data_IF_701573977642
#
_entry.id   IF_701573977642
#
_cell.length_a   1.000
_cell.length_b   1.000
_cell.length_c   1.000
_cell.angle_alpha   90.00
_cell.angle_beta   90.00
_cell.angle_gamma   90.00
#
_symmetry.space_group_name_H-M   'P 1'
#
loop_
_entity.id
_entity.type
_entity.pdbx_description
1 polymer ?
#
# COMPACT_ATOMS: atom_id res chain seq x y z
N UNK A 1 -2.10 -4.72 -35.14
CA UNK A 1 -1.65 -4.52 -33.54
C UNK A 1 -0.44 -5.24 -33.55
N UNK A 2 0.62 -3.92 -33.22
CA UNK A 2 2.19 -3.43 -32.90
C UNK A 2 2.56 -4.40 -31.73
N UNK A 3 3.24 -5.41 -31.74
CA UNK A 3 3.75 -5.55 -30.48
C UNK A 3 5.79 -6.00 -30.42
N UNK A 4 5.65 -5.02 -29.33
CA UNK A 4 7.44 -4.99 -29.44
C UNK A 4 7.83 -5.64 -27.73
N UNK A 5 8.89 -6.58 -28.74
CA UNK A 5 9.50 -7.49 -27.33
C UNK A 5 10.75 -6.92 -27.20
N UNK A 6 11.41 -7.35 -25.91
CA UNK A 6 12.42 -6.98 -25.15
C UNK A 6 13.87 -7.25 -26.06
N UNK A 7 13.79 -7.86 -26.73
CA UNK A 7 14.83 -8.39 -27.66
C UNK A 7 14.83 -7.02 -28.90
N UNK A 8 14.24 -5.78 -28.56
CA UNK A 8 14.08 -5.15 -30.08
C UNK A 8 13.21 -5.27 -30.96
N UNK A 9 12.80 -6.55 -31.02
CA UNK A 9 12.21 -6.93 -32.01
C UNK A 9 10.57 -6.61 -32.26
N UNK A 10 10.15 -5.39 -33.20
CA UNK A 10 9.00 -5.42 -33.54
C UNK A 10 8.48 -5.80 -34.14
N UNK A 11 6.95 -7.05 -34.03
CA UNK A 11 6.59 -7.30 -34.65
C UNK A 11 5.19 -6.76 -35.16
N UNK A 12 4.43 -6.44 -36.70
CA UNK A 12 3.52 -5.71 -36.66
C UNK A 12 2.57 -6.93 -37.23
N UNK A 13 1.36 -7.46 -36.91
CA UNK A 13 0.20 -8.21 -36.86
C UNK A 13 -0.64 -7.56 -37.42
N UNK A 14 -1.01 -7.25 -39.10
CA UNK A 14 -2.16 -7.00 -39.71
C UNK A 14 -3.23 -8.10 -39.23
N UNK A 15 -4.34 -7.48 -38.94
CA UNK A 15 -5.77 -7.90 -38.48
C UNK A 15 -6.35 -8.55 -39.75
N UNK A 16 -5.69 -9.58 -40.42
CA UNK A 16 -6.42 -10.19 -41.03
C UNK A 16 -7.96 -10.62 -40.83
N UNK A 17 -8.57 -9.65 -41.87
CA UNK A 17 -10.24 -9.99 -41.12
C UNK A 17 -10.93 -11.65 -41.84
N UNK A 18 -10.15 -12.36 -42.19
CA UNK A 18 -10.27 -13.76 -42.73
C UNK A 18 -9.27 -14.47 -41.84
N UNK A 19 -9.77 -15.25 -40.71
CA UNK A 19 -9.37 -16.22 -39.96
C UNK A 19 -10.22 -17.37 -41.07
N UNK A 20 -9.70 -18.85 -41.06
CA UNK A 20 -9.82 -19.48 -41.95
C UNK A 20 -11.95 -20.01 -41.60
N UNK A 21 -12.60 -19.62 -42.09
CA UNK A 21 -13.85 -19.73 -41.17
C UNK A 21 -14.29 -21.59 -41.05
N UNK A 22 -13.34 -22.22 -41.68
CA UNK A 22 -13.61 -23.89 -41.34
C UNK A 22 -12.94 -24.13 -40.19
N UNK A 23 -11.89 -23.58 -39.55
CA UNK A 23 -10.92 -24.22 -38.54
C UNK A 23 -11.52 -23.35 -37.18
N UNK A 24 -12.35 -22.06 -37.63
CA UNK A 24 -13.43 -21.39 -36.19
C UNK A 24 -14.18 -22.58 -36.46
N UNK A 25 -15.15 -23.05 -37.45
CA UNK A 25 -16.29 -23.79 -37.74
C UNK A 25 -16.06 -24.99 -36.62
N UNK A 26 -14.85 -25.56 -36.84
CA UNK A 26 -14.40 -26.78 -36.54
C UNK A 26 -14.19 -26.98 -35.06
N UNK A 27 -13.60 -25.60 -34.35
CA UNK A 27 -13.13 -25.31 -33.26
C UNK A 27 -14.56 -25.55 -32.41
N UNK A 28 -15.58 -24.33 -32.79
CA UNK A 28 -17.08 -24.38 -32.56
C UNK A 28 -17.59 -25.82 -32.25
N UNK A 29 -17.73 -26.25 -33.48
CA UNK A 29 -18.15 -27.47 -33.41
C UNK A 29 -17.96 -28.97 -32.05
N UNK A 30 -16.17 -28.81 -32.13
CA UNK A 30 -15.50 -29.01 -30.67
C UNK A 30 -15.88 -28.89 -29.66
N UNK A 31 -16.08 -27.97 -29.35
CA UNK A 31 -17.08 -27.20 -28.29
C UNK A 31 -18.42 -27.24 -27.76
N UNK A 32 -18.99 -27.04 -29.09
CA UNK A 32 -20.39 -27.63 -28.91
C UNK A 32 -20.76 -29.33 -28.69
N UNK A 33 -19.99 -29.88 -28.83
CA UNK A 33 -19.79 -31.63 -29.16
C UNK A 33 -19.66 -31.53 -27.55
N UNK A 34 -18.51 -30.94 -26.92
CA UNK A 34 -18.09 -30.74 -25.36
C UNK A 34 -19.21 -30.67 -24.67
N UNK A 35 -20.07 -29.81 -24.76
CA UNK A 35 -20.93 -29.05 -24.09
C UNK A 35 -22.42 -30.12 -23.97
N UNK A 36 -22.58 -30.90 -25.16
CA UNK A 36 -23.43 -31.76 -25.30
C UNK A 36 -23.76 -32.74 -24.33
N UNK A 37 -21.64 -32.93 -24.51
CA UNK A 37 -21.41 -34.54 -23.64
C UNK A 37 -21.67 -34.11 -22.62
N UNK A 38 -21.16 -32.88 -22.01
CA UNK A 38 -21.46 -32.52 -20.45
C UNK A 38 -22.96 -32.46 -19.90
N UNK A 39 -24.28 -31.61 -20.73
CA UNK A 39 -25.27 -31.78 -20.56
C UNK A 39 -25.98 -33.46 -20.47
N UNK A 40 -25.20 -34.19 -21.49
CA UNK A 40 -26.21 -35.69 -21.40
C UNK A 40 -25.30 -36.59 -20.64
N UNK A 41 -24.04 -36.11 -19.58
CA UNK A 41 -23.76 -36.39 -18.32
C UNK A 41 -24.54 -35.94 -17.43
N UNK A 42 -24.69 -34.70 -17.07
CA UNK A 42 -25.61 -34.08 -16.31
C UNK A 42 -27.29 -34.57 -16.04
N UNK A 43 -27.70 -34.73 -17.23
CA UNK A 43 -29.04 -35.87 -17.40
C UNK A 43 -28.91 -37.25 -17.05
N UNK A 44 -27.98 -37.74 -17.24
CA UNK A 44 -27.70 -39.04 -16.96
C UNK A 44 -27.83 -39.35 -15.01
N UNK A 45 -26.91 -38.04 -14.78
CA UNK A 45 -27.24 -37.99 -13.23
C UNK A 45 -28.48 -37.54 -12.96
N UNK A 46 -29.22 -37.18 -13.16
CA UNK A 46 -30.67 -36.68 -12.29
C UNK A 46 -31.54 -37.72 -12.93
N UNK A 47 -31.31 -38.32 -13.85
CA UNK A 47 -31.97 -39.88 -14.04
C UNK A 47 -31.82 -41.01 -13.11
N UNK A 48 -30.35 -41.17 -12.85
CA UNK A 48 -29.93 -41.83 -11.99
C UNK A 48 -30.10 -41.34 -10.34
N UNK A 49 -30.11 -40.09 -10.06
CA UNK A 49 -30.97 -39.54 -9.16
C UNK A 49 -32.49 -39.98 -8.78
N UNK A 50 -33.03 -39.60 -9.87
CA UNK A 50 -34.66 -40.05 -9.48
C UNK A 50 -34.65 -41.42 -9.17
N UNK A 51 -33.68 -42.53 -9.75
CA UNK A 51 -33.97 -44.10 -9.69
C UNK A 51 -33.75 -43.94 -7.87
N UNK A 52 -32.54 -43.40 -7.16
CA UNK A 52 -32.41 -43.50 -6.06
C UNK A 52 -33.28 -43.80 -4.89
N UNK A 53 -33.13 -44.83 -4.04
CA UNK A 53 -33.99 -44.66 -2.25
C UNK A 53 -34.26 -43.43 -2.11
N UNK A 54 -35.20 -43.24 -0.54
CA UNK A 54 -35.43 -42.26 -0.27
C UNK A 54 -34.57 -42.32 0.75
N UNK A 55 -33.86 -43.39 1.45
CA UNK A 55 -33.11 -43.49 2.48
C UNK A 55 -31.52 -43.46 2.07
N UNK A 56 -31.28 -43.61 0.86
CA UNK A 56 -29.70 -43.61 -0.36
C UNK A 56 -29.91 -41.73 0.03
N UNK A 57 -30.64 -40.94 -0.78
CA UNK A 57 -30.50 -39.67 -0.38
C UNK A 57 -30.57 -39.11 0.68
N UNK A 58 -30.86 -39.33 1.85
CA UNK A 58 -30.76 -38.79 3.10
C UNK A 58 -29.33 -39.31 3.95
N UNK A 59 -28.70 -39.98 3.39
CA UNK A 59 -27.88 -40.36 4.05
C UNK A 59 -26.64 -39.48 3.35
N UNK A 60 -26.72 -38.96 2.34
CA UNK A 60 -25.70 -38.04 1.38
C UNK A 60 -25.67 -36.28 2.33
N UNK A 61 -24.97 -36.43 2.65
CA UNK A 61 -24.35 -35.49 3.41
C UNK A 61 -23.90 -34.29 2.21
N UNK A 62 -25.12 -33.60 2.00
CA UNK A 62 -24.72 -32.53 0.45
C UNK A 62 -24.25 -31.14 1.26
N UNK A 63 -23.10 -30.85 0.80
CA UNK A 63 -22.80 -29.20 0.98
C UNK A 63 -23.01 -28.39 -0.39
N UNK A 64 -24.24 -27.25 0.03
CA UNK A 64 -25.02 -26.45 -1.12
C UNK A 64 -23.05 -25.80 -1.86
N UNK A 65 -23.06 -25.87 -2.78
CA UNK A 65 -21.89 -25.37 -4.02
C UNK A 65 -22.67 -24.46 -5.00
N UNK A 66 -22.23 -23.27 -4.72
CA UNK A 66 -22.75 -22.09 -5.38
C UNK A 66 -22.59 -20.84 -4.31
N UNK A 67 -22.97 -21.23 -3.38
CA UNK A 67 -22.99 -20.17 -2.48
C UNK A 67 -21.56 -19.09 -2.66
N UNK A 68 -22.18 -18.12 -3.06
CA UNK A 68 -20.50 -16.73 -2.96
C UNK A 68 -21.51 -15.89 -1.99
N UNK A 69 -20.37 -16.14 -0.49
CA UNK A 69 -20.57 -15.14 0.28
C UNK A 69 -19.35 -14.34 0.26
N UNK A 70 -19.39 -12.86 0.32
CA UNK A 70 -18.42 -11.79 0.76
C UNK A 70 -18.08 -11.41 2.22
N UNK A 71 -17.17 -11.54 2.19
CA UNK A 71 -16.72 -11.28 3.62
C UNK A 71 -16.29 -9.71 3.90
N UNK A 72 -16.85 -8.90 4.91
CA UNK A 72 -16.68 -7.36 5.27
C UNK A 72 -15.51 -7.02 5.15
N UNK A 73 -14.87 -5.40 4.69
CA UNK A 73 -13.74 -5.10 4.76
C UNK A 73 -12.99 -5.22 6.25
N UNK A 74 -13.73 -5.17 6.97
CA UNK A 74 -12.97 -4.67 8.37
C UNK A 74 -13.48 -6.10 9.28
N UNK A 75 -13.58 -7.38 8.44
CA UNK A 75 -13.66 -8.42 8.78
C UNK A 75 -12.49 -9.48 10.33
N UNK A 76 -11.85 -8.90 9.81
CA UNK A 76 -10.59 -9.39 11.27
C UNK A 76 -10.69 -8.33 12.56
N UNK A 77 -12.08 -7.90 12.75
CA UNK A 77 -12.22 -6.94 14.29
C UNK A 77 -13.26 -7.65 14.61
N UNK A 78 -13.70 -8.73 16.06
CA UNK A 78 -14.52 -8.97 16.56
C UNK A 78 -15.09 -8.05 17.42
N UNK A 79 -16.04 -7.88 17.33
CA UNK A 79 -17.01 -7.10 18.51
C UNK A 79 -17.12 -7.54 20.04
N UNK A 80 -16.78 -6.59 20.87
CA UNK A 80 -16.46 -6.91 22.25
C UNK A 80 -17.96 -6.10 23.23
N UNK A 81 -18.61 -6.88 24.11
CA UNK A 81 -19.31 -6.57 25.04
C UNK A 81 -18.93 -4.76 25.51
N UNK A 82 -19.47 -4.36 25.96
CA UNK A 82 -19.37 -3.01 26.35
C UNK A 82 -18.46 -2.79 27.68
N UNK A 83 -18.41 -4.10 28.42
CA UNK A 83 -18.06 -3.84 29.87
C UNK A 83 -16.99 -4.18 30.20
N UNK A 84 -16.01 -5.50 28.96
CA UNK A 84 -15.03 -5.41 28.58
C UNK A 84 -13.94 -4.02 28.70
N UNK A 85 -12.74 -3.95 29.53
CA UNK A 85 -11.58 -2.99 29.73
C UNK A 85 -10.19 -3.17 28.26
N UNK A 86 -10.94 -2.23 27.03
CA UNK A 86 -9.60 -2.66 26.52
C UNK A 86 -8.54 -1.27 26.77
N UNK A 87 -7.47 -2.10 26.54
CA UNK A 87 -6.06 -1.51 26.51
C UNK A 87 -5.89 0.25 25.95
N UNK A 88 -5.86 0.76 26.82
CA UNK A 88 -5.72 2.16 26.52
C UNK A 88 -4.92 2.44 24.78
N UNK A 89 -5.37 2.75 23.97
CA UNK A 89 -5.38 3.27 22.51
C UNK A 89 -4.45 4.52 22.75
N UNK A 90 -3.33 4.55 22.59
CA UNK A 90 -2.52 6.17 22.20
C UNK A 90 -2.76 6.77 21.31
N UNK A 91 -3.35 6.47 19.80
CA UNK A 91 -3.84 6.79 18.65
C UNK A 91 -5.10 7.28 18.52
N UNK A 92 -5.71 8.46 18.28
CA UNK A 92 -6.60 9.03 17.68
C UNK A 92 -6.74 9.95 16.87
N UNK A 93 -7.97 9.56 16.21
CA UNK A 93 -8.72 10.57 15.01
C UNK A 93 -9.81 11.03 15.36
N UNK A 94 -10.35 12.19 15.10
CA UNK A 94 -11.73 12.92 15.43
C UNK A 94 -11.59 13.53 13.83
N UNK A 95 -12.75 13.43 13.74
CA UNK A 95 -13.77 14.72 12.46
C UNK A 95 -15.27 14.56 12.80
N UNK A 96 -15.63 15.95 11.97
CA UNK A 96 -17.28 16.09 11.89
C UNK A 96 -17.46 15.09 11.20
N UNK A 97 -18.67 14.47 11.02
CA UNK A 97 -19.73 13.94 10.45
C UNK A 97 -21.07 14.05 10.92
N UNK A 98 -21.95 14.26 9.87
CA UNK A 98 -23.20 15.57 9.99
C UNK A 98 -23.85 14.08 9.44
N UNK A 99 -24.36 13.02 10.34
CA UNK A 99 -24.96 11.89 9.94
C UNK A 99 -26.09 11.33 10.51
N UNK A 100 -27.00 10.71 11.00
CA UNK A 100 -28.18 10.07 10.78
C UNK A 100 -27.43 8.79 11.85
N UNK A 101 -27.91 8.15 13.38
CA UNK A 101 -27.08 7.30 13.93
C UNK A 101 -27.60 6.00 12.92
N UNK A 102 -28.89 5.69 12.78
CA UNK A 102 -29.18 4.53 12.02
C UNK A 102 -28.57 4.09 10.75
N UNK A 103 -28.15 5.66 9.54
CA UNK A 103 -27.32 5.27 8.75
C UNK A 103 -25.84 5.09 8.98
N UNK A 104 -25.02 5.68 10.34
CA UNK A 104 -23.82 5.05 10.83
C UNK A 104 -23.77 4.03 11.21
N UNK A 105 -25.23 3.04 11.53
CA UNK A 105 -25.11 1.81 12.26
C UNK A 105 -25.15 1.11 10.76
N UNK A 106 -26.04 1.21 9.85
CA UNK A 106 -25.95 0.42 8.20
C UNK A 106 -24.28 0.81 7.80
N UNK A 107 -23.91 1.23 7.74
CA UNK A 107 -22.55 1.09 7.30
C UNK A 107 -22.11 0.60 8.11
N UNK A 108 -22.05 -0.07 9.38
CA UNK A 108 -21.24 -0.47 10.44
C UNK A 108 -21.46 -1.94 9.97
N UNK A 109 -22.88 -2.72 9.97
CA UNK A 109 -22.86 -4.04 9.55
C UNK A 109 -22.93 -4.36 8.08
N UNK A 110 -22.77 -3.56 7.09
CA UNK A 110 -21.95 -3.53 5.94
C UNK A 110 -20.51 -3.95 6.16
N UNK A 111 -19.85 -3.35 6.98
CA UNK A 111 -18.19 -3.35 6.98
C UNK A 111 -18.18 -4.14 8.11
N UNK A 112 -18.38 -4.17 9.12
CA UNK A 112 -18.08 -5.35 10.57
C UNK A 112 -19.03 -6.52 10.46
N UNK A 113 -18.38 -7.69 11.07
CA UNK A 113 -18.99 -8.77 11.40
C UNK A 113 -19.89 -8.32 12.67
N UNK A 114 -21.23 -7.48 12.80
CA UNK A 114 -21.80 -8.19 14.45
C UNK A 114 -22.49 -8.83 14.08
N UNK A 115 -22.24 -9.14 15.06
CA UNK A 115 -24.10 -10.61 15.60
C UNK A 115 -24.90 -9.80 15.82
N UNK A 116 -26.22 -10.34 15.77
CA UNK A 116 -27.55 -9.83 16.08
C UNK A 116 -27.17 -9.64 17.72
N UNK A 117 -26.85 -10.03 18.87
CA UNK A 117 -26.27 -9.97 20.47
C UNK A 117 -26.58 -8.58 20.66
N UNK A 118 -26.67 -7.63 19.64
CA UNK A 118 -25.74 -6.85 20.31
C UNK A 118 -27.37 -5.76 20.13
N UNK A 119 -28.15 -5.77 20.79
CA UNK A 119 -29.56 -5.22 20.56
C UNK A 119 -29.96 -3.44 21.05
N UNK A 120 -28.91 -3.11 21.78
CA UNK A 120 -28.49 -1.85 22.29
C UNK A 120 -28.69 -0.71 21.05
N UNK A 121 -28.30 -1.09 20.03
CA UNK A 121 -28.25 -0.26 18.84
C UNK A 121 -29.50 0.18 18.27
N UNK A 122 -30.77 -0.87 18.73
CA UNK A 122 -31.78 0.05 18.47
C UNK A 122 -32.02 1.29 18.75
N UNK A 123 -32.19 1.68 19.94
CA UNK A 123 -32.42 2.68 20.84
C UNK A 123 -32.01 3.93 20.41
N UNK A 124 -31.53 4.36 19.49
CA UNK A 124 -30.98 5.64 19.09
C UNK A 124 -29.90 6.24 19.80
N UNK A 125 -28.81 5.43 20.79
CA UNK A 125 -27.95 6.55 21.83
C UNK A 125 -27.48 7.59 21.28
N UNK A 126 -27.83 8.82 22.17
CA UNK A 126 -27.31 10.16 21.76
C UNK A 126 -25.36 10.06 22.06
N UNK A 127 -24.99 8.44 21.96
CA UNK A 127 -23.49 8.68 22.09
C UNK A 127 -23.50 7.04 21.75
N UNK A 128 -22.99 6.65 20.77
CA UNK A 128 -22.55 5.09 20.10
C UNK A 128 -21.25 5.14 20.29
N UNK A 129 -21.12 3.92 21.42
CA UNK A 129 -19.28 3.82 21.87
C UNK A 129 -19.10 1.64 20.97
N UNK A 130 -18.93 1.33 20.39
CA UNK A 130 -18.24 0.16 20.20
C UNK A 130 -16.69 -0.37 19.88
N UNK A 131 -16.67 -1.27 20.50
CA UNK A 131 -15.31 -1.78 21.09
C UNK A 131 -15.39 -3.34 20.21
N UNK A 132 -13.61 -2.89 19.76
CA UNK A 132 -13.58 -4.38 18.82
C UNK A 132 -12.10 -4.61 19.37
N UNK A 133 -11.69 -5.61 19.18
CA UNK A 133 -10.39 -6.46 19.20
C UNK A 133 -10.30 -7.07 17.64
N UNK A 134 -8.91 -6.84 17.58
CA UNK A 134 -8.13 -7.72 16.78
C UNK A 134 -7.89 -8.79 16.43
N UNK A 135 -8.58 -9.54 15.41
CA UNK A 135 -8.32 -11.15 15.86
C UNK A 135 -6.52 -11.62 15.14
N UNK A 136 -5.74 -10.79 14.94
CA UNK A 136 -4.37 -11.09 14.75
C UNK A 136 -3.63 -10.95 15.65
N UNK A 137 -2.93 -12.28 15.69
CA UNK A 137 -2.19 -12.94 16.81
C UNK A 137 -0.67 -12.31 16.68
N UNK A 138 -0.53 -11.28 16.26
CA UNK A 138 0.36 -10.62 16.50
C UNK A 138 0.52 -9.53 17.44
N UNK A 139 -0.56 -8.14 16.93
CA UNK A 139 -0.84 -7.35 17.58
C UNK A 139 -1.69 -6.71 18.57
N UNK A 140 -2.81 -7.43 18.80
CA UNK A 140 -3.29 -7.50 19.85
C UNK A 140 -4.31 -5.55 20.13
N UNK A 141 -4.39 -5.17 19.34
CA UNK A 141 -5.02 -3.98 19.20
C UNK A 141 -5.97 -3.96 19.29
N UNK A 142 -6.57 -3.11 20.01
CA UNK A 142 -8.19 -2.88 19.98
C UNK A 142 -8.44 -1.57 19.24
N UNK A 143 -9.88 -1.31 18.68
CA UNK A 143 -10.17 -0.30 17.92
C UNK A 143 -11.68 -0.05 18.40
N UNK A 144 -11.82 1.44 18.62
CA UNK A 144 -12.82 2.03 19.41
C UNK A 144 -13.49 3.23 18.82
N UNK A 145 -14.86 2.72 18.22
CA UNK A 145 -15.60 4.11 17.34
C UNK A 145 -16.63 4.28 18.20
N UNK A 146 -16.28 5.89 18.50
CA UNK A 146 -17.11 6.74 19.05
C UNK A 146 -17.69 7.46 18.52
N UNK A 147 -19.40 7.71 18.38
CA UNK A 147 -20.06 8.42 17.79
C UNK A 147 -20.90 9.46 18.34
N UNK A 148 -20.95 10.71 18.66
CA UNK A 148 -21.46 11.85 19.23
C UNK A 148 -22.01 12.51 18.64
N UNK A 149 -23.49 11.74 18.75
CA UNK A 149 -25.33 12.48 18.07
C UNK A 149 -25.23 14.14 18.07
N UNK A 150 -25.06 14.75 19.09
CA UNK A 150 -25.55 16.30 19.75
C UNK A 150 -24.25 16.57 18.94
N UNK A 151 -22.82 16.25 19.39
CA UNK A 151 -21.77 17.08 18.46
C UNK A 151 -21.55 16.69 17.37
N UNK A 152 -21.85 15.85 16.62
CA UNK A 152 -21.48 15.04 15.15
C UNK A 152 -20.47 14.84 15.17
N UNK A 153 -19.91 14.23 15.88
CA UNK A 153 -18.21 14.02 15.89
C UNK A 153 -17.81 12.08 16.06
N UNK A 154 -17.06 12.19 14.96
CA UNK A 154 -16.85 10.96 15.45
C UNK A 154 -15.24 10.67 15.32
N UNK A 155 -14.81 9.80 16.23
CA UNK A 155 -13.75 9.60 16.86
C UNK A 155 -13.23 8.41 16.70
N UNK A 156 -12.20 7.78 15.88
CA UNK A 156 -11.69 6.47 15.96
C UNK A 156 -10.33 6.56 16.76
N UNK A 157 -10.39 5.63 17.63
CA UNK A 157 -8.97 4.79 18.56
C UNK A 157 -8.65 3.74 18.54
N UNK A 158 -7.54 3.95 18.00
CA UNK A 158 -6.88 2.77 17.29
C UNK A 158 -5.36 3.02 17.30
N UNK A 159 -4.08 2.34 17.70
CA UNK A 159 -2.85 2.29 17.53
C UNK A 159 -2.34 2.61 15.94
N UNK A 160 -2.59 2.14 14.90
CA UNK A 160 -2.30 2.29 13.67
C UNK A 160 -2.90 3.04 12.71
N UNK A 161 -2.50 4.01 12.38
CA UNK A 161 -2.55 5.09 11.60
C UNK A 161 -3.31 4.18 10.36
N UNK A 162 -2.63 3.03 9.44
CA UNK A 162 -3.13 2.56 8.33
C UNK A 162 -4.95 2.38 8.56
N UNK A 163 -5.18 1.53 9.57
CA UNK A 163 -6.13 1.36 10.03
C UNK A 163 -7.28 2.68 10.04
N UNK A 164 -7.02 3.33 10.74
CA UNK A 164 -8.16 4.38 10.94
C UNK A 164 -8.11 5.48 9.72
N UNK A 165 -7.30 5.60 8.87
CA UNK A 165 -6.95 5.97 7.36
C UNK A 165 -8.30 5.07 6.53
N UNK A 166 -8.30 3.45 6.21
CA UNK A 166 -8.96 2.74 6.06
C UNK A 166 -10.43 2.84 6.27
N UNK A 167 -10.80 3.49 7.40
CA UNK A 167 -12.03 3.49 8.22
C UNK A 167 -12.77 4.66 7.51
N UNK A 168 -12.01 6.08 7.87
CA UNK A 168 -12.31 7.02 7.73
C UNK A 168 -12.62 7.06 5.65
N UNK A 169 -11.70 6.53 4.89
CA UNK A 169 -12.28 5.91 3.53
C UNK A 169 -13.42 5.88 3.31
N UNK A 170 -13.39 4.33 3.66
CA UNK A 170 -14.55 3.82 3.77
C UNK A 170 -15.74 4.22 3.90
N UNK A 171 -15.96 5.38 4.97
CA UNK A 171 -17.25 6.15 5.24
C UNK A 171 -17.49 7.31 4.59
N UNK A 172 -16.17 8.07 3.95
CA UNK A 172 -16.42 8.79 2.73
C UNK A 172 -16.87 8.35 1.44
N UNK A 173 -16.58 7.45 1.10
CA UNK A 173 -16.89 6.63 -0.15
C UNK A 173 -18.60 6.22 0.24
N UNK A 174 -18.88 5.47 1.66
CA UNK A 174 -20.36 5.42 1.87
C UNK A 174 -21.05 6.28 1.85
N UNK A 175 -20.33 7.52 2.40
CA UNK A 175 -21.61 8.68 2.50
C UNK A 175 -21.43 9.87 1.34
N UNK A 176 -20.04 9.31 0.67
CA UNK A 176 -20.38 10.56 -0.46
C UNK A 176 -19.76 12.05 -0.09
N UNK A 177 -18.65 11.59 0.75
CA UNK A 177 -18.52 12.62 1.40
C UNK A 177 -17.29 13.49 0.65
N UNK A 178 -17.96 14.76 -0.06
CA UNK A 178 -17.00 15.68 -0.87
C UNK A 178 -15.17 15.92 -0.25
N UNK A 179 -15.40 16.10 0.56
CA UNK A 179 -14.18 17.03 1.73
C UNK A 179 -14.50 16.44 3.13
N UNK A 180 -13.23 16.05 3.42
CA UNK A 180 -13.40 15.66 4.81
C UNK A 180 -11.86 16.02 5.96
N UNK A 181 -11.95 17.19 6.81
CA UNK A 181 -10.77 17.33 7.67
C UNK A 181 -10.78 15.94 8.55
N UNK A 182 -9.48 15.75 9.22
CA UNK A 182 -9.49 15.32 10.50
C UNK A 182 -7.82 15.63 11.45
N UNK A 183 -8.46 15.59 12.69
CA UNK A 183 -7.64 16.04 13.57
C UNK A 183 -7.27 14.57 14.30
N UNK A 184 -5.79 14.77 14.00
CA UNK A 184 -4.97 13.27 14.20
C UNK A 184 -3.88 13.15 14.77
N UNK A 185 -3.78 12.57 16.25
CA UNK A 185 -3.03 12.49 17.33
C UNK A 185 -2.32 10.91 16.80
N UNK A 186 -1.01 10.71 16.53
CA UNK A 186 -0.60 9.39 16.28
C UNK A 186 0.94 9.40 16.97
N UNK A 187 1.37 9.08 18.63
CA UNK A 187 2.44 9.34 19.10
C UNK A 187 3.57 8.65 18.36
N UNK A 188 3.18 7.52 18.06
CA UNK A 188 3.89 6.25 17.79
C UNK A 188 5.08 6.66 15.95
N UNK A 189 4.10 7.26 14.82
CA UNK A 189 4.05 7.60 13.91
C UNK A 189 4.85 8.79 13.61
N UNK A 190 4.65 9.69 14.68
CA UNK A 190 4.81 10.63 14.65
C UNK A 190 6.43 11.02 15.44
N UNK A 191 6.91 10.23 16.42
CA UNK A 191 8.13 9.83 16.70
C UNK A 191 8.99 9.09 15.43
N UNK A 192 8.65 8.37 14.65
CA UNK A 192 9.39 7.70 13.20
C UNK A 192 9.46 8.96 12.80
N UNK A 193 8.43 9.98 12.24
CA UNK A 193 8.86 11.04 11.31
C UNK A 193 9.90 11.54 11.81
N UNK A 194 9.97 12.10 12.90
CA UNK A 194 11.60 13.11 13.47
C UNK A 194 12.55 12.09 13.42
N UNK A 195 12.38 10.54 13.63
CA UNK A 195 13.58 10.01 13.19
C UNK A 195 14.32 9.76 12.11
N UNK A 196 13.27 9.81 11.12
CA UNK A 196 13.69 9.98 9.22
C UNK A 196 13.55 11.79 9.25
N UNK A 197 13.36 12.59 9.80
CA UNK A 197 14.14 13.54 9.26
C UNK A 197 15.13 13.97 10.18
N UNK A 198 15.67 13.45 10.98
CA UNK A 198 17.10 13.64 11.64
C UNK A 198 17.76 12.65 10.49
N UNK A 199 17.66 11.36 10.21
CA UNK A 199 18.18 10.57 9.57
C UNK A 199 18.61 11.49 7.81
N UNK A 200 17.78 11.72 7.73
CA UNK A 200 17.74 12.93 6.50
C UNK A 200 18.82 13.80 6.31
N UNK A 201 18.98 14.44 7.43
CA UNK A 201 19.76 15.73 7.31
C UNK A 201 20.99 15.19 7.47
N UNK A 202 21.35 13.82 7.92
CA UNK A 202 22.79 13.04 7.65
C UNK A 202 23.39 12.82 6.73
N UNK A 203 22.32 12.07 5.68
CA UNK A 203 22.91 11.68 4.62
C UNK A 203 22.69 12.54 3.22
N UNK A 204 21.68 14.13 3.71
CA UNK A 204 21.84 14.81 2.63
C UNK A 204 23.72 15.57 2.64
N UNK A 205 24.14 15.77 4.15
CA UNK A 205 25.68 16.35 4.35
C UNK A 205 26.66 15.30 3.78
N UNK A 206 26.21 13.77 3.73
CA UNK A 206 27.15 12.92 3.40
C UNK A 206 27.52 12.67 1.95
N UNK A 207 26.07 12.94 1.32
CA UNK A 207 25.87 13.06 -0.53
C UNK A 207 26.74 13.89 -1.54
N UNK A 208 26.79 15.14 -0.76
CA UNK A 208 27.49 16.58 -0.83
C UNK A 208 29.08 15.56 -0.84
N UNK A 209 29.54 15.32 0.24
CA UNK A 209 31.02 15.32 0.38
C UNK A 209 31.29 14.21 -0.64
N UNK A 210 30.33 12.38 -0.36
CA UNK A 210 30.70 11.62 -1.14
C UNK A 210 30.76 12.36 -2.78
N UNK A 211 30.12 13.11 -3.46
CA UNK A 211 29.89 13.55 -4.58
C UNK A 211 31.35 13.92 -4.90
N UNK A 212 31.74 15.11 -4.30
CA UNK A 212 32.81 15.54 -3.97
C UNK A 212 34.26 14.67 -4.33
N UNK A 213 34.37 14.01 -3.42
CA UNK A 213 35.16 12.78 -3.35
C UNK A 213 35.60 11.93 -4.53
N UNK A 214 34.17 11.39 -4.70
CA UNK A 214 34.22 10.69 -6.06
C UNK A 214 34.47 11.29 -7.40
N UNK A 215 34.36 12.60 -7.19
CA UNK A 215 34.96 13.62 -8.80
C UNK A 215 36.28 13.89 -8.57
N UNK A 216 36.62 14.07 -7.23
CA UNK A 216 37.99 14.40 -7.75
C UNK A 216 38.88 13.09 -8.01
N UNK A 217 38.63 12.19 -7.52
CA UNK A 217 39.28 11.07 -7.42
C UNK A 217 39.13 10.24 -9.20
N UNK A 218 37.79 10.72 -9.63
CA UNK A 218 37.60 10.33 -10.91
C UNK A 218 38.62 11.37 -12.05
N UNK A 219 38.94 12.99 -11.34
CA UNK A 219 39.92 13.09 -12.13
C UNK A 219 41.18 12.94 -11.95
N UNK A 220 41.59 12.49 -10.76
CA UNK A 220 42.85 11.82 -10.43
C UNK A 220 43.10 10.62 -11.77
N UNK A 221 42.34 9.84 -11.78
CA UNK A 221 42.44 8.79 -12.60
C UNK A 221 42.52 9.03 -14.15
N UNK A 222 41.37 10.26 -14.12
CA UNK A 222 41.64 10.78 -15.71
C UNK A 222 42.81 11.55 -16.10
N UNK A 223 43.22 11.83 -15.43
CA UNK A 223 44.87 12.95 -15.64
C UNK A 223 46.30 11.61 -15.46
N UNK A 224 46.27 11.19 -14.66
CA UNK A 224 47.37 9.80 -14.44
C UNK A 224 46.80 8.74 -15.60
N UNK A 225 45.91 8.49 -16.09
CA UNK A 225 45.62 7.79 -17.48
C UNK A 225 46.49 8.12 -18.63
N UNK A 226 45.49 9.59 -19.23
CA UNK A 226 46.23 10.67 -19.85
C UNK A 226 47.49 10.56 -19.75
N UNK A 227 48.64 10.69 -18.68
CA UNK A 227 49.94 10.69 -18.55
C UNK A 227 50.68 9.23 -18.45
N UNK A 228 50.16 8.34 -18.75
CA UNK A 228 50.42 7.31 -18.84
C UNK A 228 50.49 6.06 -20.44
N UNK A 229 49.35 7.43 -20.94
CA UNK A 229 49.00 7.31 -22.49
C UNK A 229 50.21 8.00 -23.11
N UNK A 230 50.83 9.53 -22.28
CA UNK A 230 51.51 10.12 -22.94
C UNK A 230 52.91 9.56 -23.02
N UNK A 231 53.49 8.59 -22.10
CA UNK A 231 54.70 8.09 -22.04
C UNK A 231 54.49 6.72 -23.00
N UNK A 232 53.63 5.84 -22.66
CA UNK A 232 53.32 5.04 -23.89
C UNK A 232 54.24 5.54 -25.39
N UNK A 233 53.13 6.56 -25.69
CA UNK A 233 53.11 7.32 -26.97
C UNK A 233 54.90 7.62 -27.27
N UNK A 234 55.44 8.31 -25.99
CA UNK A 234 57.12 8.37 -26.11
C UNK A 234 57.70 7.13 -25.90
N UNK A 235 57.55 6.15 -26.02
CA UNK A 235 57.97 4.58 -26.18
C UNK A 235 58.99 4.92 -24.02
N UNK A 236 58.60 5.37 -23.66
CA UNK A 236 59.20 5.25 -21.88
C UNK A 236 58.27 4.61 -21.21
N UNK A 237 58.99 2.97 -21.50
CA UNK A 237 58.70 1.69 -21.11
C UNK A 237 58.81 2.15 -19.13
N UNK A 238 59.59 2.25 -18.51
CA UNK A 238 59.91 2.86 -17.37
C UNK A 238 58.45 3.58 -16.42
N UNK A 239 58.34 4.73 -17.26
CA UNK A 239 57.34 5.62 -16.93
C UNK A 239 56.27 5.38 -16.70
N UNK A 240 55.70 4.45 -18.20
CA UNK A 240 54.25 3.83 -18.54
C UNK A 240 54.07 2.66 -17.33
N UNK A 241 55.19 1.91 -16.89
CA UNK A 241 54.68 1.21 -16.05
C UNK A 241 54.47 1.87 -14.44
N UNK A 242 55.11 2.47 -14.13
CA UNK A 242 54.61 3.43 -12.77
C UNK A 242 53.29 3.95 -13.00
N UNK A 243 53.16 4.62 -14.02
CA UNK A 243 51.83 5.54 -14.28
C UNK A 243 50.49 4.56 -14.16
N UNK A 244 50.64 3.65 -14.69
CA UNK A 244 50.12 2.29 -14.94
C UNK A 244 49.40 1.71 -13.65
N UNK A 245 50.38 1.57 -12.54
CA UNK A 245 50.48 0.93 -10.60
C UNK A 245 49.47 2.15 -10.53
N UNK A 246 50.23 3.60 -10.59
CA UNK A 246 49.28 4.62 -9.82
C UNK A 246 47.37 4.45 -10.57
N UNK A 247 47.32 4.26 -11.93
CA UNK A 247 46.05 4.28 -12.41
C UNK A 247 45.22 3.00 -11.36
N UNK A 248 46.13 2.17 -11.06
CA UNK A 248 45.27 0.72 -11.13
C UNK A 248 45.30 1.33 -9.08
N UNK A 249 45.76 1.59 -8.85
CA UNK A 249 45.74 2.14 -7.40
C UNK A 249 44.25 3.30 -7.09
N UNK A 250 44.48 4.38 -8.12
CA UNK A 250 43.74 5.21 -8.27
C UNK A 250 42.14 4.65 -8.40
N UNK A 251 42.04 3.88 -9.35
CA UNK A 251 40.89 3.46 -9.89
C UNK A 251 40.12 2.51 -8.81
N UNK A 252 41.14 2.04 -7.94
CA UNK A 252 40.67 1.07 -6.83
C UNK A 252 39.86 2.03 -6.10
N UNK A 253 40.44 3.13 -5.86
CA UNK A 253 40.16 4.20 -4.65
C UNK A 253 38.66 4.77 -5.22
N UNK A 254 38.55 5.03 -6.34
CA UNK A 254 37.58 5.55 -7.63
C UNK A 254 36.38 4.55 -7.07
N UNK A 255 36.45 3.40 -7.40
CA UNK A 255 35.23 1.84 -6.81
C UNK A 255 34.97 2.31 -5.88
N UNK A 256 35.57 2.28 -4.81
CA UNK A 256 35.37 2.27 -3.17
C UNK A 256 34.93 3.39 -3.14
N UNK A 257 35.06 4.64 -3.28
CA UNK A 257 33.79 5.59 -2.95
C UNK A 257 33.08 5.59 -4.13
N UNK A 258 32.60 5.33 -4.97
CA UNK A 258 31.85 5.33 -5.94
C UNK A 258 30.44 4.22 -5.18
N UNK A 259 30.81 2.56 -4.57
CA UNK A 259 30.37 2.15 -3.80
C UNK A 259 30.18 2.46 -2.77
N UNK A 260 30.65 3.35 -1.51
CA UNK A 260 30.01 4.27 -0.77
C UNK A 260 28.72 5.09 -1.24
N UNK A 261 28.90 6.07 -2.18
CA UNK A 261 27.93 6.85 -2.44
C UNK A 261 26.74 5.90 -2.97
N UNK A 262 27.05 4.51 -3.84
CA UNK A 262 25.98 3.90 -4.07
C UNK A 262 25.08 3.27 -2.69
N UNK A 263 25.57 3.36 -1.87
CA UNK A 263 25.26 2.68 -0.38
C UNK A 263 24.30 3.85 0.21
N UNK A 264 24.95 4.98 -0.04
CA UNK A 264 24.94 6.41 0.78
C UNK A 264 23.12 6.24 0.08
N UNK A 265 23.08 6.30 -1.16
CA UNK A 265 21.98 7.08 -2.58
C UNK A 265 20.98 5.35 -1.67
N UNK A 266 21.10 4.69 -1.57
CA UNK A 266 19.99 3.05 -1.15
C UNK A 266 19.75 3.58 0.14
N UNK A 267 20.53 3.75 0.64
CA UNK A 267 19.79 4.18 2.43
C UNK A 267 18.78 5.74 2.07
N UNK A 268 19.16 7.02 1.42
CA UNK A 268 18.28 8.04 1.40
C UNK A 268 16.96 7.72 0.37
N UNK A 269 17.26 6.34 -0.61
CA UNK A 269 15.97 6.26 -1.10
C UNK A 269 14.87 5.37 -0.28
N UNK A 270 15.71 4.57 0.44
CA UNK A 270 14.76 3.74 1.58
C UNK A 270 14.09 4.58 2.62
N UNK A 271 14.94 5.96 3.16
CA UNK A 271 14.11 7.15 4.19
C UNK A 271 13.10 7.74 3.39
N UNK A 272 13.16 8.30 2.31
CA UNK A 272 12.29 8.70 1.35
C UNK A 272 10.77 7.94 1.41
N UNK A 273 11.24 6.46 0.70
CA UNK A 273 9.98 5.72 0.64
C UNK A 273 9.31 5.55 1.75
N UNK A 274 9.76 5.74 2.94
CA UNK A 274 9.23 5.76 4.12
C UNK A 274 8.71 7.19 4.86
N UNK A 275 8.83 8.02 4.81
CA UNK A 275 8.64 9.24 4.77
C UNK A 275 7.19 9.36 3.72
N UNK A 276 7.60 8.68 2.55
CA UNK A 276 6.31 9.60 1.71
C UNK A 276 4.69 8.16 1.86
N UNK A 277 5.49 7.07 2.50
CA UNK A 277 4.76 5.95 3.06
C UNK A 277 3.88 6.89 4.44
N UNK A 278 4.44 6.95 5.17
CA UNK A 278 4.20 8.41 6.24
C UNK A 278 3.16 9.63 5.72
N UNK A 279 3.45 10.41 4.68
CA UNK A 279 3.03 11.30 4.22
C UNK A 279 1.87 10.72 3.27
N UNK A 280 1.69 9.48 2.73
CA UNK A 280 0.25 8.77 2.43
C UNK A 280 -0.48 8.68 3.61
N UNK A 281 -0.62 8.03 4.50
CA UNK A 281 -1.09 7.45 5.71
C UNK A 281 -2.21 8.95 6.14
N UNK A 282 -1.25 9.87 6.32
CA UNK A 282 -1.64 11.29 6.56
C UNK A 282 -2.66 11.73 5.94
N UNK A 283 -2.32 11.67 4.63
CA UNK A 283 -3.41 11.94 3.80
C UNK A 283 -4.59 11.64 3.10
N UNK A 284 -4.12 9.95 3.82
CA UNK A 284 -6.04 8.86 3.86
C UNK A 284 -6.46 9.25 4.96
N UNK A 285 -6.00 9.66 6.07
CA UNK A 285 -6.77 10.48 7.21
C UNK A 285 -7.95 11.15 6.92
N UNK A 286 -7.43 12.41 5.62
CA UNK A 286 -8.32 13.11 5.32
C UNK A 286 -9.13 13.10 3.89
N UNK A 287 -10.34 13.70 2.86
CA UNK A 287 -10.91 13.47 1.98
C UNK A 287 -11.19 14.75 1.01
N UNK A 288 -10.87 14.58 0.21
CA UNK A 288 -11.05 15.78 -0.95
C UNK A 288 -9.81 16.56 -1.55
N UNK A 289 -10.09 17.59 -1.22
CA UNK A 289 -9.22 19.04 -1.05
C UNK A 289 -8.19 19.03 0.04
N UNK A 290 -8.43 18.97 0.97
CA UNK A 290 -7.70 18.56 2.20
C UNK A 290 -6.81 17.02 2.20
N UNK A 291 -6.79 16.66 1.78
CA UNK A 291 -5.73 15.13 1.57
C UNK A 291 -4.49 16.19 0.47
N UNK A 292 -4.76 16.27 -0.71
CA UNK A 292 -4.38 16.97 -1.71
C UNK A 292 -3.66 18.37 -1.13
N UNK A 293 -3.94 18.90 -0.03
CA UNK A 293 -3.10 20.24 0.16
C UNK A 293 -2.17 19.30 1.28
N UNK A 294 -2.40 18.68 2.01
CA UNK A 294 -1.64 17.78 3.04
C UNK A 294 -0.46 17.59 2.36
N UNK A 295 -0.64 16.55 0.91
CA UNK A 295 0.77 16.41 -0.11
C UNK A 295 1.18 17.30 -0.34
N UNK A 296 0.65 18.48 -0.82
CA UNK A 296 1.05 19.34 -1.42
C UNK A 296 1.94 20.47 -0.15
N UNK A 297 1.28 20.71 1.01
CA UNK A 297 2.50 21.64 2.19
C UNK A 297 3.46 20.53 2.45
N UNK A 298 2.99 18.95 2.78
CA UNK A 298 4.27 18.26 3.00
C UNK A 298 5.78 18.62 2.07
N UNK A 299 5.21 18.40 0.82
CA UNK A 299 6.23 18.76 -0.30
C UNK A 299 6.99 19.83 0.13
N UNK A 300 6.07 20.91 0.01
CA UNK A 300 6.80 22.25 0.22
C UNK A 300 8.01 22.26 1.80
N UNK A 301 7.34 21.56 2.89
CA UNK A 301 7.84 22.15 3.83
C UNK A 301 8.58 21.04 4.40
N UNK A 302 9.13 19.67 3.19
CA UNK A 302 10.75 19.16 2.86
C UNK A 302 11.57 19.86 2.19
N UNK A 303 11.19 20.87 1.20
CA UNK A 303 11.88 21.42 0.44
C UNK A 303 12.50 22.76 1.75
N UNK A 304 11.48 23.55 2.57
CA UNK A 304 11.94 24.43 3.51
C UNK A 304 12.31 23.79 4.58
N UNK A 305 13.03 22.54 4.97
CA UNK A 305 13.10 22.08 6.12
C UNK A 305 12.70 22.07 7.28
N UNK A 306 11.62 22.46 7.21
CA UNK A 306 10.49 22.75 8.58
C UNK A 306 10.30 21.76 9.22
N UNK A 307 10.89 21.08 10.25
CA UNK A 307 10.20 20.07 10.83
C UNK A 307 8.65 19.76 11.74
N UNK A 308 8.68 21.09 12.11
CA UNK A 308 7.75 21.92 13.18
C UNK A 308 6.36 21.76 12.65
N UNK A 309 6.56 22.47 11.11
CA UNK A 309 5.38 22.69 10.25
C UNK A 309 5.06 21.07 9.81
N UNK A 310 5.52 20.54 9.79
CA UNK A 310 5.38 18.63 9.16
C UNK A 310 4.55 17.99 10.62
N UNK A 311 5.30 18.10 11.93
CA UNK A 311 4.21 17.60 12.90
C UNK A 311 2.92 17.92 13.12
N UNK A 312 3.22 19.35 13.02
CA UNK A 312 1.50 19.70 13.04
C UNK A 312 0.40 20.09 11.83
N UNK A 313 1.24 19.98 10.75
CA UNK A 313 0.28 19.51 8.98
C UNK A 313 -0.55 17.97 9.19
N UNK A 314 0.16 17.01 9.69
CA UNK A 314 0.31 15.62 10.24
C UNK A 314 -1.26 15.69 11.45
N UNK A 315 -1.01 17.05 12.74
CA UNK A 315 -2.33 16.46 13.66
C UNK A 315 -2.91 17.80 12.98
N UNK A 316 -3.09 18.67 12.43
CA UNK A 316 -4.19 19.78 12.35
C UNK A 316 -4.76 19.66 10.78
N UNK A 317 -4.02 19.09 9.44
CA UNK A 317 -3.92 19.89 8.34
C UNK A 317 -3.23 20.67 7.94
N UNK A 318 -3.73 21.26 6.50
CA UNK A 318 -3.55 22.71 6.46
C UNK A 318 -4.43 23.95 6.94
#
# INVERSE_FOLDING_TARGET
MTVALIDGKVRTFEVAQHRDPMEEAQQLLREYGQQKHNLLMELSNYEHEENMSKEEKENENRIPVGVTRSLPRFSRFALIPAEETIPDQVGFVEFKLVQRVPKVVDWMYENFIISDEFSYLENEPERLDLKFVSLQPKLGTALRLIYDSPQQTFRIEHSEMETAGAIIQSLADYFQLPNLTSHAVFPTEFGELSSIMGELEAIYEAKEKLSAELSEAQSIVKETLVRAEDALHCDHVADCRRYYVRVRNNDRAMRQANQLRMANQDRLVAILRRLNKLVELAAKLRVGEASRQVITLCRQALNDENETIMSKLFEFGA
#
